data_IF_523178182125
#
_entry.id   IF_523178182125
#
_cell.length_a   1.000
_cell.length_b   1.000
_cell.length_c   1.000
_cell.angle_alpha   90.00
_cell.angle_beta   90.00
_cell.angle_gamma   90.00
#
_symmetry.space_group_name_H-M   'P 1'
#
loop_
_entity.id
_entity.type
_entity.pdbx_description
1 polymer ?
#
# COMPACT_ATOMS: atom_id res chain seq x y z
N UNK A 1 11.11 30.95 -32.67
CA UNK A 1 11.97 30.11 -31.30
C UNK A 1 11.51 30.54 -30.22
N UNK A 2 10.87 29.55 -29.65
CA UNK A 2 10.56 29.39 -27.92
C UNK A 2 11.79 28.42 -27.53
N UNK A 3 12.63 28.97 -26.55
CA UNK A 3 13.71 28.48 -26.41
C UNK A 3 13.22 27.19 -25.65
N UNK A 4 13.86 25.83 -26.14
CA UNK A 4 13.79 24.53 -25.29
C UNK A 4 13.97 24.27 -24.17
N UNK A 5 15.06 25.33 -23.76
CA UNK A 5 15.66 25.54 -22.15
C UNK A 5 13.98 25.62 -21.60
N UNK A 6 13.25 26.56 -21.60
CA UNK A 6 11.97 26.70 -20.31
C UNK A 6 10.79 25.46 -20.75
N UNK A 7 11.56 24.34 -21.58
CA UNK A 7 10.81 22.80 -21.75
C UNK A 7 11.66 21.83 -20.40
N UNK A 8 12.23 22.96 -20.28
CA UNK A 8 13.39 21.36 -19.10
C UNK A 8 13.22 20.94 -18.07
N UNK A 9 12.67 19.86 -17.60
CA UNK A 9 12.80 19.67 -16.09
C UNK A 9 13.73 20.07 -15.25
N UNK A 10 13.28 21.01 -14.38
CA UNK A 10 14.69 21.38 -13.32
C UNK A 10 14.43 20.65 -12.25
N UNK A 11 15.91 20.43 -12.02
CA UNK A 11 15.97 19.64 -10.49
C UNK A 11 16.27 20.62 -9.24
N UNK A 12 15.69 20.79 -8.63
CA UNK A 12 16.09 21.50 -6.79
C UNK A 12 17.09 21.38 -6.29
N UNK A 13 17.25 20.16 -6.03
CA UNK A 13 17.80 19.72 -4.99
C UNK A 13 18.03 17.84 -5.67
N UNK A 14 19.52 17.71 -4.98
CA UNK A 14 19.46 15.95 -5.42
C UNK A 14 20.26 15.90 -3.74
N UNK A 15 19.35 14.52 -2.89
CA UNK A 15 19.82 14.43 -1.43
C UNK A 15 20.66 13.66 -1.71
N UNK A 16 21.64 13.42 -0.43
CA UNK A 16 22.52 12.33 -0.28
C UNK A 16 22.46 10.46 -0.65
N UNK A 17 20.81 10.33 -1.12
CA UNK A 17 20.81 9.26 -1.24
C UNK A 17 20.28 9.25 -2.90
N UNK A 18 20.73 10.06 -3.74
CA UNK A 18 20.56 10.13 -4.91
C UNK A 18 19.34 10.28 -5.49
N UNK A 19 18.30 10.88 -4.52
CA UNK A 19 17.03 11.15 -5.40
C UNK A 19 16.61 12.77 -5.52
N UNK A 20 16.66 12.92 -6.73
CA UNK A 20 16.14 14.52 -7.68
C UNK A 20 14.90 14.51 -7.05
N UNK A 21 14.82 16.00 -6.66
CA UNK A 21 13.82 17.01 -6.55
C UNK A 21 13.68 17.71 -7.17
N UNK A 22 12.35 18.09 -8.05
CA UNK A 22 12.45 18.64 -9.10
C UNK A 22 11.41 20.07 -8.73
N UNK A 23 11.57 21.00 -9.43
CA UNK A 23 10.95 22.54 -9.11
C UNK A 23 9.63 21.84 -9.87
N UNK A 24 8.62 22.53 -8.97
CA UNK A 24 6.98 22.46 -9.00
C UNK A 24 6.70 23.02 -10.19
N UNK A 25 7.01 24.60 -10.45
CA UNK A 25 6.45 24.76 -11.61
C UNK A 25 6.84 24.03 -13.24
N UNK A 26 8.21 23.90 -13.05
CA UNK A 26 8.53 22.78 -14.12
C UNK A 26 7.81 21.11 -13.90
N UNK A 27 7.68 20.86 -12.96
CA UNK A 27 6.78 19.53 -13.12
C UNK A 27 5.38 19.98 -13.59
N UNK A 28 5.25 20.61 -13.10
CA UNK A 28 3.48 21.36 -13.28
C UNK A 28 3.51 21.40 -15.25
N UNK A 29 4.30 21.82 -15.79
CA UNK A 29 4.30 22.53 -17.33
C UNK A 29 4.72 20.87 -17.68
N UNK A 30 5.29 20.11 -17.43
CA UNK A 30 5.51 18.44 -18.12
C UNK A 30 4.67 18.12 -17.88
N UNK A 31 3.43 17.81 -16.56
CA UNK A 31 2.38 17.16 -16.32
C UNK A 31 1.35 17.99 -17.38
N UNK A 32 1.10 18.94 -17.47
CA UNK A 32 -0.17 19.67 -18.59
C UNK A 32 0.58 19.79 -20.03
N UNK A 33 1.71 19.35 -20.39
CA UNK A 33 1.85 18.86 -21.79
C UNK A 33 1.52 17.72 -21.91
N UNK A 34 1.01 16.57 -20.72
CA UNK A 34 1.25 15.07 -20.86
C UNK A 34 -0.43 15.29 -20.85
N UNK A 35 -1.15 15.89 -20.60
CA UNK A 35 -2.58 15.70 -20.87
C UNK A 35 -3.14 16.41 -21.99
N UNK A 36 -2.30 16.62 -22.76
CA UNK A 36 -2.64 17.08 -24.38
C UNK A 36 -3.19 16.20 -25.27
N UNK A 37 -4.40 15.94 -25.21
CA UNK A 37 -4.76 14.38 -26.56
C UNK A 37 -3.83 14.35 -27.72
N UNK A 38 -3.33 13.36 -27.47
CA UNK A 38 -2.42 12.87 -28.65
C UNK A 38 -0.78 13.04 -28.24
N UNK A 39 -1.12 12.93 -27.24
CA UNK A 39 0.67 13.53 -26.36
C UNK A 39 0.97 12.00 -25.86
N UNK A 40 1.96 11.27 -26.22
CA UNK A 40 2.66 10.24 -25.67
C UNK A 40 3.43 10.45 -24.23
N UNK A 41 2.93 10.05 -23.09
CA UNK A 41 3.55 10.46 -22.12
C UNK A 41 5.21 9.88 -21.97
N UNK A 42 5.30 8.08 -22.43
CA UNK A 42 6.30 7.80 -22.74
C UNK A 42 7.24 8.85 -23.56
N UNK A 43 6.83 9.12 -24.70
CA UNK A 43 7.46 10.17 -25.29
C UNK A 43 8.20 11.49 -24.75
N UNK A 44 7.45 11.97 -23.63
CA UNK A 44 7.81 13.52 -23.28
C UNK A 44 8.29 13.03 -21.82
N UNK A 45 8.50 11.58 -21.34
CA UNK A 45 9.55 11.07 -20.37
C UNK A 45 10.99 10.79 -20.83
N UNK A 46 11.16 10.43 -22.18
CA UNK A 46 12.56 10.01 -22.31
C UNK A 46 13.09 11.82 -22.58
N UNK A 47 12.44 12.69 -23.63
CA UNK A 47 12.69 13.98 -23.84
C UNK A 47 12.98 14.08 -23.22
N UNK A 48 12.44 14.80 -22.11
CA UNK A 48 13.07 15.12 -20.40
C UNK A 48 14.13 14.24 -19.23
N UNK A 49 14.48 12.92 -19.84
CA UNK A 49 15.39 12.20 -19.31
C UNK A 49 14.90 11.49 -18.14
N UNK A 50 13.13 11.68 -17.81
CA UNK A 50 12.39 11.10 -17.23
C UNK A 50 12.04 9.79 -16.78
N UNK A 51 12.25 9.05 -15.75
CA UNK A 51 10.99 7.46 -15.82
C UNK A 51 9.55 8.00 -16.23
N UNK A 52 9.11 7.37 -17.11
CA UNK A 52 7.29 7.50 -17.88
C UNK A 52 6.96 7.17 -16.44
N UNK A 53 6.75 6.01 -15.55
CA UNK A 53 6.24 5.71 -14.52
C UNK A 53 6.05 6.66 -13.55
N UNK A 54 7.49 7.94 -13.35
CA UNK A 54 7.46 8.95 -12.36
C UNK A 54 6.15 10.00 -12.76
N UNK A 55 6.34 9.69 -14.09
CA UNK A 55 5.44 11.31 -14.88
C UNK A 55 4.20 10.58 -14.57
N UNK A 56 4.04 9.72 -14.95
CA UNK A 56 2.88 8.69 -15.03
C UNK A 56 1.98 9.27 -13.62
N UNK A 57 2.48 9.06 -12.11
CA UNK A 57 2.67 8.78 -10.88
C UNK A 57 2.44 10.67 -10.54
N UNK A 58 2.67 11.79 -11.20
CA UNK A 58 3.09 13.15 -11.21
C UNK A 58 1.59 13.26 -11.49
N UNK A 59 1.47 12.82 -12.77
CA UNK A 59 -0.48 13.06 -13.37
C UNK A 59 -1.27 12.61 -12.37
N UNK A 60 -1.40 11.46 -12.10
CA UNK A 60 -2.64 10.85 -11.03
C UNK A 60 -2.65 11.75 -9.75
N UNK A 61 -1.66 12.49 -9.22
CA UNK A 61 -1.40 13.36 -8.56
C UNK A 61 -2.21 14.65 -8.49
N UNK A 62 -1.61 14.81 -9.84
CA UNK A 62 -2.20 16.43 -10.02
C UNK A 62 -3.96 16.31 -10.04
N UNK A 63 -4.43 14.72 -11.00
CA UNK A 63 -5.59 14.75 -11.32
C UNK A 63 -6.30 14.49 -10.18
N UNK A 64 -5.75 14.07 -8.76
CA UNK A 64 -6.56 13.96 -7.66
C UNK A 64 -6.35 15.23 -6.92
N UNK A 65 -5.60 16.01 -7.05
CA UNK A 65 -5.61 17.57 -6.72
C UNK A 65 -6.89 18.41 -7.01
N UNK A 66 -6.83 18.25 -8.54
CA UNK A 66 -7.83 19.21 -9.63
C UNK A 66 -9.13 18.17 -9.07
N UNK A 67 -9.19 16.95 -9.27
CA UNK A 67 -10.70 16.55 -9.01
C UNK A 67 -11.37 16.87 -7.12
N UNK A 68 -11.83 17.50 -7.11
CA UNK A 68 -13.14 17.59 -6.01
C UNK A 68 -13.68 16.83 -6.21
N UNK A 69 -14.40 16.49 -5.10
CA UNK A 69 -14.54 14.14 -4.83
C UNK A 69 -15.29 14.36 -6.48
N UNK A 70 -15.39 12.94 -6.09
CA UNK A 70 -15.63 12.47 -7.67
C UNK A 70 -17.40 12.34 -7.44
N UNK A 71 -17.75 13.35 -7.56
CA UNK A 71 -19.72 13.31 -8.21
C UNK A 71 -19.67 12.42 -9.54
N UNK A 72 -18.30 11.34 -9.50
CA UNK A 72 -19.05 9.95 -10.92
C UNK A 72 -19.68 9.08 -10.09
N UNK A 73 -21.33 9.73 -10.32
CA UNK A 73 -22.20 8.59 -9.79
C UNK A 73 -21.82 7.44 -10.76
N UNK A 74 -22.19 6.14 -10.27
CA UNK A 74 -21.54 5.11 -11.32
C UNK A 74 -22.57 5.28 -12.19
N UNK A 75 -21.81 5.17 -13.71
CA UNK A 75 -22.68 4.84 -14.73
C UNK A 75 -23.63 3.36 -15.08
N UNK A 76 -23.38 2.61 -13.79
CA UNK A 76 -23.55 1.22 -13.77
C UNK A 76 -24.38 0.87 -12.51
N UNK A 77 -26.21 0.77 -13.07
CA UNK A 77 -26.73 0.46 -12.08
C UNK A 77 -26.48 -1.02 -11.51
N UNK A 78 -26.56 -1.57 -10.19
CA UNK A 78 -26.20 -2.67 -9.40
C UNK A 78 -27.81 -3.71 -10.13
N UNK A 79 -27.49 -4.12 -11.06
CA UNK A 79 -28.85 -5.08 -11.07
C UNK A 79 -28.90 -6.28 -10.25
N UNK A 80 -29.95 -6.48 -8.82
CA UNK A 80 -30.27 -7.08 -8.37
C UNK A 80 -30.65 -8.22 -8.49
N UNK A 81 -30.05 -9.39 -8.58
CA UNK A 81 -30.40 -10.63 -8.85
C UNK A 81 -31.11 -11.38 -7.87
N UNK A 82 -32.62 -11.12 -7.62
CA UNK A 82 -33.41 -11.90 -7.03
C UNK A 82 -33.22 -13.35 -7.33
N UNK A 83 -32.63 -14.01 -6.39
CA UNK A 83 -32.53 -15.16 -5.59
C UNK A 83 -33.96 -16.05 -4.76
N UNK A 84 -34.76 -15.84 -5.58
CA UNK A 84 -35.97 -16.42 -4.48
C UNK A 84 -36.56 -17.49 -4.95
N UNK A 85 -36.31 -19.00 -4.31
CA UNK A 85 -37.04 -20.19 -4.28
C UNK A 85 -35.99 -21.25 -4.44
N UNK A 86 -35.71 -22.31 -3.56
CA UNK A 86 -36.39 -22.13 -2.32
C UNK A 86 -35.73 -22.90 -0.97
N UNK A 87 -35.75 -23.18 0.18
CA UNK A 87 -35.35 -24.46 0.96
C UNK A 87 -35.10 -25.10 0.54
N UNK A 88 -34.51 -26.42 0.39
CA UNK A 88 -34.60 -27.72 1.12
C UNK A 88 -33.03 -29.03 1.26
N UNK A 89 -32.79 -29.29 2.55
CA UNK A 89 -31.95 -30.47 3.26
C UNK A 89 -30.37 -30.39 2.52
N UNK A 90 -30.23 -29.89 3.74
CA UNK A 90 -29.03 -30.68 4.58
C UNK A 90 -28.43 -32.11 3.92
N UNK A 91 -27.34 -32.35 3.84
CA UNK A 91 -26.21 -33.52 2.85
C UNK A 91 -25.04 -33.06 3.80
N UNK A 92 -24.83 -33.54 5.12
CA UNK A 92 -23.53 -34.21 5.93
C UNK A 92 -23.21 -35.47 5.19
N UNK A 93 -22.10 -35.01 3.93
CA UNK A 93 -21.62 -36.68 3.95
C UNK A 93 -20.22 -36.25 4.54
N UNK A 94 -20.01 -36.67 5.68
CA UNK A 94 -18.86 -37.35 6.44
C UNK A 94 -18.62 -38.56 5.68
N UNK A 95 -17.46 -38.37 4.74
CA UNK A 95 -16.95 -40.32 4.54
C UNK A 95 -15.49 -39.74 4.93
N UNK A 96 -14.80 -40.66 5.65
CA UNK A 96 -13.34 -40.74 6.21
C UNK A 96 -12.72 -42.31 5.71
N UNK A 97 -11.57 -42.11 5.80
CA UNK A 97 -10.14 -43.50 5.18
C UNK A 97 -9.86 -42.82 4.54
N UNK A 98 -8.36 -42.87 4.30
CA UNK A 98 -7.44 -43.76 3.91
C UNK A 98 -6.43 -43.86 5.02
N UNK A 99 -5.78 -45.08 5.79
CA UNK A 99 -5.13 -45.19 6.21
C UNK A 99 -3.27 -44.66 6.33
N UNK A 100 -2.73 -44.76 7.27
CA UNK A 100 -0.99 -44.36 7.33
C UNK A 100 -0.10 -45.83 6.91
N UNK A 101 1.15 -45.39 6.92
CA UNK A 101 1.75 -45.88 7.97
C UNK A 101 3.10 -44.74 8.01
N UNK A 102 3.81 -44.96 9.30
CA UNK A 102 4.47 -44.36 10.29
C UNK A 102 6.18 -44.06 10.19
N UNK A 103 6.69 -43.48 10.79
CA UNK A 103 7.54 -43.44 11.47
C UNK A 103 8.20 -41.72 11.92
N UNK A 104 8.87 -41.75 12.72
CA UNK A 104 9.15 -41.90 14.44
C UNK A 104 9.46 -41.10 15.35
N UNK A 105 9.79 -41.34 16.20
CA UNK A 105 10.28 -40.41 18.07
C UNK A 105 10.92 -39.53 17.70
N UNK A 106 10.57 -38.29 18.52
CA UNK A 106 11.53 -37.84 19.85
C UNK A 106 10.66 -36.84 20.68
N UNK A 107 10.79 -37.01 21.50
CA UNK A 107 10.74 -36.61 23.19
C UNK A 107 10.81 -35.24 23.74
N UNK A 108 9.91 -34.27 24.44
CA UNK A 108 10.29 -33.74 25.46
C UNK A 108 10.03 -32.14 25.14
N UNK A 109 9.50 -31.40 26.14
CA UNK A 109 8.67 -31.27 27.63
C UNK A 109 7.84 -30.39 27.62
N UNK A 110 6.76 -30.35 28.86
CA UNK A 110 5.96 -29.52 29.52
C UNK A 110 6.69 -29.64 31.39
N UNK A 111 6.35 -29.06 31.90
CA UNK A 111 4.86 -28.27 32.31
C UNK A 111 5.48 -26.82 33.11
N UNK A 112 4.36 -25.86 32.91
CA UNK A 112 4.02 -25.25 34.16
C UNK A 112 4.26 -23.49 34.11
N UNK A 113 3.15 -22.95 34.67
CA UNK A 113 3.05 -21.70 35.42
C UNK A 113 1.93 -21.05 34.62
N UNK A 114 0.96 -20.92 35.51
CA UNK A 114 -0.34 -20.11 35.48
C UNK A 114 -1.56 -19.40 34.41
N UNK A 115 -2.55 -19.02 34.47
CA UNK A 115 -3.49 -18.30 33.40
C UNK A 115 -3.31 -17.14 33.35
N UNK A 116 -2.83 -16.72 32.59
CA UNK A 116 -3.28 -15.35 31.95
C UNK A 116 -4.09 -15.17 30.44
N UNK A 117 -5.49 -15.19 30.16
CA UNK A 117 -5.79 -14.47 29.70
C UNK A 117 -5.21 -12.99 28.92
N UNK A 118 -4.32 -12.51 27.97
CA UNK A 118 -4.87 -11.75 27.24
C UNK A 118 -4.21 -11.89 25.94
N UNK A 119 -5.33 -11.93 25.17
CA UNK A 119 -5.03 -12.01 23.18
C UNK A 119 -3.96 -10.86 23.08
N UNK A 120 -2.82 -11.28 22.31
CA UNK A 120 -1.83 -9.92 22.33
C UNK A 120 -2.28 -8.89 21.97
N UNK A 121 -1.92 -7.65 22.67
CA UNK A 121 -2.24 -6.54 22.68
C UNK A 121 -1.70 -5.99 21.05
N UNK A 122 -2.44 -6.08 20.30
CA UNK A 122 -1.53 -5.34 18.66
C UNK A 122 -1.55 -4.02 18.56
N UNK A 123 -0.19 -3.37 18.63
CA UNK A 123 -0.22 -1.87 18.67
C UNK A 123 0.54 -1.45 17.43
N UNK A 124 -0.22 -0.51 16.63
CA UNK A 124 0.35 -0.17 15.30
C UNK A 124 0.36 1.21 15.37
N UNK A 125 1.76 1.57 14.78
CA UNK A 125 1.97 2.70 14.68
C UNK A 125 2.53 3.56 13.43
N UNK A 126 2.54 4.47 12.98
CA UNK A 126 2.45 5.57 11.31
C UNK A 126 3.52 6.38 11.44
N UNK A 127 5.07 6.55 11.10
CA UNK A 127 5.60 7.69 10.71
C UNK A 127 5.78 8.40 9.99
N UNK A 128 5.92 9.78 9.74
CA UNK A 128 5.87 10.90 9.08
C UNK A 128 6.51 10.01 7.45
N UNK A 129 7.61 9.29 7.53
CA UNK A 129 7.71 9.36 6.48
C UNK A 129 7.38 7.59 5.83
N UNK A 130 6.07 7.25 6.31
CA UNK A 130 5.37 6.45 5.76
C UNK A 130 5.74 4.99 6.51
N UNK A 131 6.95 5.00 7.25
CA UNK A 131 7.39 3.61 7.76
C UNK A 131 5.71 3.38 8.95
N UNK A 132 5.43 2.08 8.69
CA UNK A 132 4.27 1.69 9.71
C UNK A 132 4.96 0.24 10.49
N UNK A 133 4.76 0.68 11.88
CA UNK A 133 5.04 -0.66 13.01
C UNK A 133 4.14 -1.15 13.54
N UNK A 134 4.12 -2.26 13.91
CA UNK A 134 2.52 -3.07 14.09
C UNK A 134 3.91 -4.17 15.45
N UNK A 135 2.87 -4.30 16.81
CA UNK A 135 3.73 -4.60 17.57
C UNK A 135 2.82 -5.54 17.96
N UNK A 136 2.70 -7.38 18.22
CA UNK A 136 2.06 -7.69 19.32
C UNK A 136 3.02 -7.72 21.00
N UNK A 137 2.09 -7.40 21.77
CA UNK A 137 3.05 -7.48 22.73
C UNK A 137 2.02 -8.17 23.88
N UNK A 138 2.31 -9.37 24.57
CA UNK A 138 1.65 -10.03 25.89
C UNK A 138 2.00 -9.38 26.71
N UNK A 139 3.36 -8.37 27.25
CA UNK A 139 3.73 -7.76 28.61
C UNK A 139 4.04 -6.39 28.39
N UNK A 140 3.43 -5.95 29.73
CA UNK A 140 3.39 -4.38 29.45
C UNK A 140 4.84 -3.82 29.73
N UNK A 141 5.62 -4.93 30.54
CA UNK A 141 7.11 -4.29 31.09
C UNK A 141 8.03 -4.61 29.53
N UNK A 142 7.79 -5.66 28.57
CA UNK A 142 8.45 -5.49 27.01
C UNK A 142 7.68 -4.57 26.48
N UNK A 143 6.65 -4.07 26.18
CA UNK A 143 5.92 -2.72 25.36
C UNK A 143 6.64 -1.68 25.98
N UNK A 144 7.24 -0.92 27.66
CA UNK A 144 7.13 -0.05 28.00
C UNK A 144 8.75 -0.03 27.83
N UNK A 145 9.86 -1.19 27.51
CA UNK A 145 10.80 -1.23 27.22
C UNK A 145 11.58 -1.02 25.89
N UNK A 146 10.55 -1.04 25.38
CA UNK A 146 10.72 -0.97 23.40
C UNK A 146 9.86 0.35 23.35
N UNK A 147 9.15 0.85 24.10
CA UNK A 147 8.90 2.20 23.66
C UNK A 147 10.23 3.20 24.61
N UNK A 148 10.69 3.08 25.50
CA UNK A 148 11.91 3.93 25.73
C UNK A 148 12.99 3.90 25.18
N UNK A 149 13.52 2.72 24.18
CA UNK A 149 14.28 2.53 23.20
C UNK A 149 13.72 3.26 21.73
N UNK A 150 12.50 3.67 21.75
CA UNK A 150 12.41 4.35 20.84
C UNK A 150 12.51 5.73 20.85
N UNK A 151 12.05 6.22 22.35
CA UNK A 151 11.72 7.66 22.85
C UNK A 151 13.46 8.66 22.68
N UNK A 152 14.26 7.74 22.88
CA UNK A 152 15.99 8.61 22.70
C UNK A 152 16.38 8.77 21.53
N UNK A 153 15.35 9.65 20.26
CA UNK A 153 15.98 9.73 19.45
C UNK A 153 15.68 11.12 19.22
#
# INVERSE_FOLDING_TARGET
MMSDDDQKLRVRLVGRNGRRRYEAASKERLVTACLEPGVSVSRLALEHGVNANLLRKWIKKHSATRSLPPSSRPAFIPVQLEGKAERDLSRKDSVATVDLPACDEVRGSKPKGTPAFCSPAKVSVSLPNGVKLALECGDVDALTAIIGALGDV
#
